data_IF_743696845598
#
_entry.id   IF_743696845598
#
_cell.length_a   1.000
_cell.length_b   1.000
_cell.length_c   1.000
_cell.angle_alpha   90.00
_cell.angle_beta   90.00
_cell.angle_gamma   90.00
#
_symmetry.space_group_name_H-M   'P 1'
#
loop_
_entity.id
_entity.type
_entity.pdbx_description
1 polymer ?
#
# COMPACT_ATOMS: atom_id res chain seq x y z
N UNK A 1 -28.02 20.17 13.61
CA UNK A 1 -27.05 19.86 13.80
C UNK A 1 -26.67 18.86 12.70
N UNK A 2 -26.45 19.21 11.11
CA UNK A 2 -26.45 17.72 10.86
C UNK A 2 -24.75 17.11 11.06
N UNK A 3 -25.37 15.20 11.51
CA UNK A 3 -24.02 14.54 11.84
C UNK A 3 -23.24 14.30 10.51
N UNK A 4 -22.32 15.17 9.72
CA UNK A 4 -21.98 14.60 8.67
C UNK A 4 -20.98 13.43 8.76
N UNK A 5 -21.03 12.62 9.18
CA UNK A 5 -20.32 11.14 9.35
C UNK A 5 -19.67 11.00 7.63
N UNK A 6 -18.48 11.44 6.91
CA UNK A 6 -18.06 11.34 6.27
C UNK A 6 -17.08 10.39 6.86
N UNK A 7 -16.81 9.28 5.79
CA UNK A 7 -15.81 8.39 5.81
C UNK A 7 -15.17 8.18 4.16
N UNK A 8 -14.09 7.63 4.34
CA UNK A 8 -13.22 7.59 3.18
C UNK A 8 -13.99 6.31 2.20
N UNK A 9 -14.11 6.23 0.82
CA UNK A 9 -14.90 5.19 0.29
C UNK A 9 -13.47 4.18 0.21
N UNK A 10 -14.08 3.11 -0.29
CA UNK A 10 -13.09 2.40 -0.65
C UNK A 10 -11.94 2.43 -1.85
N UNK A 11 -10.83 2.07 -1.87
CA UNK A 11 -9.75 2.32 -3.25
C UNK A 11 -10.22 1.58 -4.45
N UNK A 12 -10.12 2.23 -5.45
CA UNK A 12 -10.34 2.01 -6.55
C UNK A 12 -9.70 2.23 -7.76
N UNK A 13 -9.98 1.58 -9.37
CA UNK A 13 -9.07 1.94 -10.39
C UNK A 13 -7.10 1.70 -10.01
N UNK A 14 -7.46 0.18 -9.59
CA UNK A 14 -6.11 0.04 -9.21
C UNK A 14 -5.83 -0.73 -10.08
N UNK A 15 -4.35 -0.33 -11.10
CA UNK A 15 -3.60 -1.25 -12.03
C UNK A 15 -2.15 -1.22 -12.32
N UNK A 16 -2.10 -2.69 -12.23
CA UNK A 16 -0.14 -2.71 -12.32
C UNK A 16 -0.20 -2.04 -13.69
N UNK A 17 1.22 -0.84 -13.87
CA UNK A 17 0.75 0.12 -15.01
C UNK A 17 3.00 0.20 -14.70
N UNK A 18 3.39 -0.93 -15.67
CA UNK A 18 4.92 -0.38 -15.56
C UNK A 18 5.12 0.19 -16.92
N UNK A 19 5.08 1.61 -16.41
CA UNK A 19 5.17 3.73 -17.01
C UNK A 19 6.59 3.17 -17.69
N UNK A 20 7.23 3.70 -18.55
CA UNK A 20 8.47 4.14 -19.12
C UNK A 20 9.23 4.72 -17.92
N UNK A 21 8.81 5.19 -17.35
CA UNK A 21 9.55 6.00 -15.99
C UNK A 21 9.20 5.97 -14.81
N UNK A 22 8.78 4.83 -14.56
CA UNK A 22 8.24 3.90 -13.29
C UNK A 22 7.97 5.28 -12.14
N UNK A 23 7.17 6.44 -12.32
CA UNK A 23 6.53 7.22 -11.23
C UNK A 23 5.45 7.02 -10.95
N UNK A 24 5.13 7.26 -9.92
CA UNK A 24 4.12 6.86 -8.80
C UNK A 24 3.28 8.37 -9.31
N UNK A 25 1.76 7.84 -9.59
CA UNK A 25 1.01 9.36 -9.37
C UNK A 25 0.91 10.12 -8.66
N UNK A 26 1.49 9.66 -7.21
CA UNK A 26 1.48 10.56 -5.91
C UNK A 26 3.09 10.92 -5.69
N UNK A 27 3.93 11.64 -5.52
CA UNK A 27 4.91 11.70 -4.97
C UNK A 27 5.31 12.11 -3.69
N UNK A 28 5.73 11.69 -2.62
CA UNK A 28 6.19 12.05 -1.54
C UNK A 28 7.37 12.56 -1.27
N UNK A 29 7.88 13.86 -0.65
CA UNK A 29 8.87 14.67 -0.60
C UNK A 29 9.88 14.48 -2.41
N UNK A 30 8.86 14.66 -3.21
CA UNK A 30 9.37 14.77 -4.52
C UNK A 30 10.13 13.47 -4.79
N UNK A 31 10.10 12.36 -4.28
CA UNK A 31 10.46 10.67 -4.76
C UNK A 31 9.19 10.08 -5.47
N UNK A 32 9.08 10.66 -6.72
CA UNK A 32 8.11 9.78 -7.23
C UNK A 32 8.89 8.34 -8.17
N UNK A 33 9.95 8.58 -8.27
CA UNK A 33 9.95 7.38 -9.53
C UNK A 33 10.82 6.35 -8.13
N UNK A 34 11.43 6.39 -6.97
CA UNK A 34 11.96 5.39 -6.05
C UNK A 34 11.95 5.97 -4.51
N UNK A 35 11.34 5.40 -4.16
CA UNK A 35 10.94 5.47 -2.31
C UNK A 35 12.31 5.07 -1.84
N UNK A 36 13.10 6.26 -1.46
CA UNK A 36 14.61 6.01 -0.28
C UNK A 36 14.17 5.81 0.99
N UNK A 37 15.07 5.23 1.46
CA UNK A 37 14.91 5.11 3.07
C UNK A 37 15.06 6.60 3.76
N UNK A 38 15.05 8.00 3.53
CA UNK A 38 15.17 8.88 3.76
C UNK A 38 14.06 9.37 3.54
N UNK A 39 12.69 8.86 2.55
CA UNK A 39 11.35 8.81 2.65
C UNK A 39 10.80 8.38 3.45
N UNK A 40 11.41 6.98 3.81
CA UNK A 40 10.44 6.61 4.81
C UNK A 40 10.43 6.87 5.82
N UNK A 41 11.83 7.21 6.44
CA UNK A 41 12.51 7.86 7.72
C UNK A 41 11.65 8.96 8.03
N UNK A 42 11.14 9.85 6.97
CA UNK A 42 10.59 11.36 7.32
C UNK A 42 8.91 11.04 7.43
N UNK A 43 8.24 9.44 6.68
CA UNK A 43 6.91 9.49 7.01
C UNK A 43 6.78 8.75 8.71
N UNK A 44 7.88 8.29 8.38
CA UNK A 44 7.91 7.79 9.90
C UNK A 44 8.01 9.35 10.98
N UNK A 45 8.44 10.01 10.89
CA UNK A 45 8.45 11.11 11.42
C UNK A 45 6.91 11.81 11.24
N UNK A 46 6.50 12.13 10.53
CA UNK A 46 4.91 12.25 10.19
C UNK A 46 4.11 11.43 11.24
N UNK A 47 4.51 10.56 10.53
CA UNK A 47 2.66 9.50 11.01
C UNK A 47 3.15 8.41 12.52
N UNK A 48 4.13 8.63 13.05
CA UNK A 48 4.57 7.61 14.21
C UNK A 48 5.36 5.87 13.37
N UNK A 49 6.19 6.14 14.35
CA UNK A 49 6.99 4.65 13.64
C UNK A 49 6.30 3.11 13.89
N UNK A 50 5.03 3.25 14.62
CA UNK A 50 4.38 2.06 15.01
C UNK A 50 3.40 1.82 14.07
N UNK A 51 2.48 3.15 13.65
CA UNK A 51 1.71 2.92 12.50
C UNK A 51 2.41 2.16 10.59
N UNK A 52 3.71 2.80 10.63
CA UNK A 52 4.23 2.95 9.37
C UNK A 52 4.74 1.13 9.57
N UNK A 53 5.22 0.53 10.78
CA UNK A 53 6.19 -0.76 10.80
C UNK A 53 4.67 -1.72 11.00
N UNK A 54 3.63 -1.06 11.73
CA UNK A 54 2.40 -2.46 11.63
C UNK A 54 1.77 -2.21 10.05
N UNK A 55 1.54 -1.49 9.58
CA UNK A 55 1.13 -1.42 7.72
C UNK A 55 2.11 -2.41 6.51
N UNK A 56 3.64 -2.14 6.76
CA UNK A 56 4.38 -2.76 6.41
C UNK A 56 4.40 -4.19 6.65
N UNK A 57 4.33 -4.40 8.25
CA UNK A 57 4.20 -5.51 8.25
C UNK A 57 3.07 -6.88 8.05
N UNK A 58 1.95 -6.15 8.03
CA UNK A 58 0.03 -6.48 7.71
C UNK A 58 0.72 -6.95 6.01
N UNK A 59 1.11 -5.81 4.99
CA UNK A 59 1.37 -6.25 3.72
C UNK A 59 1.81 -7.00 3.43
N UNK A 60 3.72 -7.04 4.27
CA UNK A 60 4.19 -8.15 4.04
C UNK A 60 3.59 -9.73 4.28
N UNK A 61 3.05 -9.47 5.43
CA UNK A 61 2.60 -11.02 5.83
C UNK A 61 1.23 -11.57 4.86
N UNK A 62 0.42 -10.53 3.98
CA UNK A 62 -0.54 -11.37 3.00
C UNK A 62 0.65 -10.95 1.94
N UNK A 63 1.29 -10.66 1.51
CA UNK A 63 1.99 -10.95 0.17
C UNK A 63 2.77 -12.20 -0.22
N UNK A 64 3.69 -12.35 1.13
CA UNK A 64 4.50 -13.92 1.64
C UNK A 64 3.65 -14.79 1.29
N UNK A 65 2.30 -15.00 1.54
CA UNK A 65 1.09 -16.15 1.27
C UNK A 65 0.74 -16.27 0.13
N UNK A 66 0.65 -15.09 -0.88
CA UNK A 66 -0.29 -14.79 -1.34
C UNK A 66 -0.50 -16.18 -2.57
N UNK A 67 0.96 -16.11 -3.10
CA UNK A 67 1.26 -17.53 -3.68
C UNK A 67 0.44 -18.73 -3.40
N UNK A 68 0.52 -19.24 -2.03
CA UNK A 68 0.06 -19.91 -1.47
C UNK A 68 -1.41 -20.24 -1.30
N UNK A 69 -2.19 -19.71 -0.61
CA UNK A 69 -3.29 -18.82 -0.98
C UNK A 69 -3.94 -19.13 -1.92
N UNK A 70 -3.43 -18.63 -3.50
CA UNK A 70 -3.93 -18.54 -5.00
C UNK A 70 -3.93 -20.27 -4.91
N UNK A 71 -3.06 -21.00 -4.63
CA UNK A 71 -2.57 -22.23 -5.16
C UNK A 71 -4.59 -23.82 -4.75
N UNK A 72 -4.66 -22.88 -3.23
CA UNK A 72 -5.79 -23.75 -2.06
C UNK A 72 -6.70 -22.92 -2.84
N UNK A 73 -6.87 -21.75 -3.13
CA UNK A 73 -8.20 -21.82 -3.52
C UNK A 73 -8.73 -22.05 -4.64
N UNK A 74 -7.68 -22.15 -5.70
CA UNK A 74 -7.83 -22.78 -7.03
C UNK A 74 -8.27 -24.50 -6.83
N UNK A 75 -7.32 -25.25 -5.71
CA UNK A 75 -7.52 -26.73 -5.76
C UNK A 75 -8.99 -27.05 -5.25
N UNK A 76 -9.88 -25.55 -4.09
CA UNK A 76 -11.34 -25.64 -3.85
C UNK A 76 -12.34 -25.52 -4.29
N UNK A 77 -12.46 -25.32 -5.84
CA UNK A 77 -13.00 -25.49 -7.22
C UNK A 77 -12.90 -26.40 -7.47
N UNK A 78 -12.37 -27.54 -7.90
CA UNK A 78 -12.24 -28.70 -8.35
C UNK A 78 -12.17 -29.66 -7.57
#
# INVERSE_FOLDING_TARGET
MINDNWHISPFYDIMYSPSRYNEHMTAFNGYGSNITKKTIELMVGLSGAKVIINIATEIYDIAKDFHRKLKLLVFQQF
#
